data_IF_652228263349
#
_entry.id   IF_652228263349
#
_cell.length_a   1.000
_cell.length_b   1.000
_cell.length_c   1.000
_cell.angle_alpha   90.00
_cell.angle_beta   90.00
_cell.angle_gamma   90.00
#
_symmetry.space_group_name_H-M   'P 1'
#
loop_
_entity.id
_entity.type
_entity.pdbx_description
1 polymer ?
#
# COMPACT_ATOMS: atom_id res chain seq x y z
N UNK A 1 8.07 -15.35 5.45
CA UNK A 1 7.17 -15.86 5.02
C UNK A 1 7.48 -15.13 3.46
N UNK A 2 6.44 -15.87 2.48
CA UNK A 2 6.41 -15.34 1.55
C UNK A 2 5.50 -14.32 1.08
N UNK A 3 5.52 -13.17 0.52
CA UNK A 3 4.60 -11.76 0.52
C UNK A 3 4.01 -11.53 -0.85
N UNK A 4 2.60 -11.13 -1.21
CA UNK A 4 2.59 -10.59 -2.09
C UNK A 4 2.14 -9.29 -2.01
N UNK A 5 3.06 -8.25 -2.52
CA UNK A 5 3.27 -6.78 -2.58
C UNK A 5 2.39 -5.83 -3.37
N UNK A 6 1.86 -4.78 -3.36
CA UNK A 6 1.26 -4.10 -4.87
C UNK A 6 1.80 -2.78 -4.39
N UNK A 7 2.56 -2.59 -5.72
CA UNK A 7 2.63 -1.12 -5.94
C UNK A 7 1.74 -0.06 -6.47
N UNK A 8 1.60 0.93 -5.81
CA UNK A 8 0.40 1.70 -6.62
C UNK A 8 1.13 3.31 -6.14
N UNK A 9 0.98 3.90 -7.10
CA UNK A 9 1.49 5.30 -7.68
C UNK A 9 0.00 5.76 -8.32
N UNK A 10 0.41 7.83 -7.81
CA UNK A 10 -0.50 8.30 -8.62
C UNK A 10 -0.26 9.44 -9.81
N UNK A 11 -1.32 10.26 -10.19
CA UNK A 11 -0.28 10.74 -11.29
C UNK A 11 0.72 11.21 -11.52
N UNK A 12 0.89 12.38 -10.09
CA UNK A 12 2.23 13.10 -10.25
C UNK A 12 3.52 12.51 -10.19
N UNK A 13 3.63 10.92 -9.63
CA UNK A 13 4.48 10.14 -9.63
C UNK A 13 4.57 9.00 -10.04
N UNK A 14 3.45 8.67 -11.54
CA UNK A 14 3.51 7.77 -12.39
C UNK A 14 5.19 7.55 -13.65
N UNK A 15 5.14 8.93 -13.96
CA UNK A 15 7.02 8.54 -14.59
C UNK A 15 7.71 8.01 -14.20
N UNK A 16 7.78 7.79 -12.95
CA UNK A 16 8.83 7.21 -12.15
C UNK A 16 8.10 5.60 -11.65
N UNK A 17 7.20 5.25 -11.75
CA UNK A 17 6.77 3.76 -11.61
C UNK A 17 8.03 2.59 -11.95
N UNK A 18 7.94 3.18 -13.09
CA UNK A 18 8.93 1.85 -13.67
C UNK A 18 10.05 1.94 -12.75
N UNK A 19 11.39 3.01 -12.98
CA UNK A 19 12.19 2.97 -11.62
C UNK A 19 11.74 2.21 -10.44
N UNK A 20 10.87 2.78 -9.86
CA UNK A 20 10.02 2.04 -8.42
C UNK A 20 9.96 0.25 -8.35
N UNK A 21 9.70 0.43 -9.49
CA UNK A 21 8.80 -1.07 -9.54
C UNK A 21 10.05 -1.95 -10.10
N UNK A 22 11.18 -1.51 -10.63
CA UNK A 22 12.42 -2.24 -11.17
C UNK A 22 13.09 -2.52 -10.04
N UNK A 23 12.98 -1.99 -9.20
CA UNK A 23 14.02 -1.79 -7.20
C UNK A 23 13.54 -2.42 -6.67
N UNK A 24 12.01 -2.69 -6.61
CA UNK A 24 10.76 -3.27 -5.91
C UNK A 24 10.87 -4.78 -6.17
N UNK A 25 10.84 -5.11 -7.45
CA UNK A 25 10.89 -6.41 -7.67
C UNK A 25 12.36 -7.26 -7.61
N UNK A 26 13.02 -6.57 -7.86
CA UNK A 26 14.67 -6.96 -7.69
C UNK A 26 15.12 -7.81 -6.11
N UNK A 27 14.55 -6.73 -5.41
CA UNK A 27 14.66 -7.24 -3.87
C UNK A 27 13.25 -8.33 -3.37
N UNK A 28 12.33 -7.74 -4.05
CA UNK A 28 10.77 -9.03 -3.66
C UNK A 28 11.68 -10.09 -4.25
N UNK A 29 11.93 -10.84 -5.68
CA UNK A 29 12.34 -11.62 -6.07
C UNK A 29 13.38 -12.05 -5.71
N UNK A 30 14.62 -11.29 -4.81
CA UNK A 30 15.59 -11.89 -4.02
C UNK A 30 14.88 -12.74 -2.37
N UNK A 31 14.00 -12.09 -2.03
CA UNK A 31 13.18 -12.63 -1.12
C UNK A 31 12.62 -13.49 -1.34
N UNK A 32 11.95 -14.20 -2.91
CA UNK A 32 11.05 -15.16 -2.95
C UNK A 32 9.55 -14.25 -2.47
N UNK A 33 9.10 -13.21 -2.60
CA UNK A 33 8.11 -12.64 -2.91
C UNK A 33 7.76 -12.33 -4.22
N UNK A 34 6.09 -11.96 -4.20
CA UNK A 34 5.39 -11.46 -5.37
C UNK A 34 5.53 -10.21 -5.33
N UNK A 35 5.06 -9.40 -6.95
CA UNK A 35 4.97 -8.06 -7.29
C UNK A 35 4.09 -7.48 -8.15
N UNK A 36 2.85 -7.01 -7.91
CA UNK A 36 1.66 -6.46 -8.73
C UNK A 36 1.96 -5.17 -8.64
N UNK A 37 1.99 -4.60 -9.91
CA UNK A 37 1.89 -3.40 -10.46
C UNK A 37 0.88 -2.77 -10.99
N UNK A 38 -0.36 -2.32 -9.34
CA UNK A 38 -1.35 -1.89 -9.90
C UNK A 38 -1.81 -0.64 -9.86
N UNK A 39 -1.32 0.33 -9.58
CA UNK A 39 -1.59 2.05 -9.90
C UNK A 39 -1.09 2.11 -11.56
N UNK A 40 -0.96 3.64 -11.43
CA UNK A 40 -0.64 4.50 -12.80
C UNK A 40 1.23 3.91 -13.16
N UNK A 41 1.50 3.36 -14.29
CA UNK A 41 2.51 3.37 -15.13
C UNK A 41 2.86 4.40 -15.42
N UNK A 42 2.07 5.27 -16.39
CA UNK A 42 2.07 6.49 -17.35
C UNK A 42 1.23 7.56 -16.76
N UNK A 43 1.40 8.58 -17.18
CA UNK A 43 1.12 10.16 -16.76
C UNK A 43 -0.70 9.89 -17.02
N UNK A 44 -0.71 9.20 -18.31
CA UNK A 44 -1.77 9.43 -19.01
C UNK A 44 -2.42 8.27 -19.22
N UNK A 45 -2.19 7.22 -18.17
CA UNK A 45 -2.78 6.34 -18.01
C UNK A 45 -4.19 6.50 -17.17
N UNK A 46 -5.28 5.41 -17.74
CA UNK A 46 -6.71 5.81 -16.80
C UNK A 46 -6.80 4.00 -16.24
N UNK A 47 -7.58 4.59 -14.61
CA UNK A 47 -8.03 5.41 -14.15
C UNK A 47 -6.80 6.88 -14.30
N UNK A 48 -7.05 8.01 -13.85
CA UNK A 48 -6.49 8.75 -13.67
C UNK A 48 -6.30 8.92 -12.06
N UNK A 49 -5.35 8.05 -11.27
CA UNK A 49 -5.21 8.42 -9.62
C UNK A 49 -4.68 9.34 -9.25
N UNK A 50 -5.35 9.79 -8.04
CA UNK A 50 -5.01 10.45 -7.11
C UNK A 50 -4.36 9.97 -5.69
N UNK A 51 -3.62 10.74 -5.02
CA UNK A 51 -3.23 9.80 -3.64
C UNK A 51 -4.56 9.83 -2.99
N UNK A 52 -5.64 9.80 -2.72
CA UNK A 52 -6.79 9.44 -1.75
C UNK A 52 -7.67 8.60 -2.68
N UNK A 53 -6.86 7.85 -4.05
CA UNK A 53 -7.91 6.53 -5.03
C UNK A 53 -6.74 5.56 -3.84
N UNK A 54 -5.47 6.16 -3.82
CA UNK A 54 -4.75 4.50 -3.44
C UNK A 54 -4.98 4.48 -1.99
N UNK A 55 -5.33 5.73 -1.00
CA UNK A 55 -6.07 4.46 0.20
C UNK A 55 -7.28 3.98 0.03
N UNK A 56 -8.26 4.09 -1.09
CA UNK A 56 -8.86 3.24 -1.27
C UNK A 56 -8.86 1.57 -1.58
N UNK A 57 -7.73 2.23 -2.63
CA UNK A 57 -7.00 0.81 -3.38
C UNK A 57 -6.17 -0.27 -2.34
N UNK A 58 -5.39 -0.06 -1.68
CA UNK A 58 -4.81 -0.20 -0.48
C UNK A 58 -5.49 -1.03 0.94
N UNK A 59 -7.26 -0.24 0.94
CA UNK A 59 -7.84 -0.74 1.76
C UNK A 59 -8.87 -2.48 1.17
N UNK A 60 -8.95 -1.71 -0.38
CA UNK A 60 -9.30 -3.07 -0.83
C UNK A 60 -8.61 -3.96 -0.91
N UNK A 61 -7.66 -4.12 -1.27
CA UNK A 61 -6.42 -4.91 -1.67
C UNK A 61 -5.84 -5.90 -0.10
N UNK A 62 -5.67 -4.77 0.71
CA UNK A 62 -5.33 -5.53 1.86
C UNK A 62 -6.18 -5.72 3.08
N UNK A 63 -7.68 -5.03 2.69
CA UNK A 63 -8.99 -6.36 3.69
C UNK A 63 -9.63 -7.35 2.88
N UNK A 64 -9.33 -7.57 2.18
CA UNK A 64 -9.47 -8.51 1.43
C UNK A 64 -8.50 -9.68 1.03
N UNK A 65 -7.05 -9.64 1.79
CA UNK A 65 -6.00 -10.75 1.91
C UNK A 65 -5.32 -10.89 0.41
N UNK A 66 -5.87 -10.10 -0.64
CA UNK A 66 -5.50 -10.34 -1.70
C UNK A 66 -3.90 -9.76 -2.01
N UNK A 67 -3.57 -8.86 -1.34
CA UNK A 67 -2.05 -9.13 -1.38
C UNK A 67 -1.98 -8.65 0.74
N UNK A 68 -0.75 -8.95 1.22
CA UNK A 68 -0.14 -8.89 2.75
C UNK A 68 0.39 -7.24 2.75
N UNK A 69 0.80 -6.91 1.59
CA UNK A 69 1.59 -5.60 1.82
C UNK A 69 1.79 -4.58 1.02
N UNK A 70 1.73 -3.01 1.04
CA UNK A 70 1.76 -2.29 0.20
C UNK A 70 2.53 -1.03 0.02
N UNK A 71 3.29 -1.00 -1.20
CA UNK A 71 4.20 0.04 -1.57
C UNK A 71 3.27 1.08 -2.15
N UNK A 72 3.38 2.35 -1.94
CA UNK A 72 2.41 3.39 -2.69
C UNK A 72 3.79 4.59 -2.11
N UNK A 73 2.97 6.45 -2.62
CA UNK A 73 3.61 7.17 -2.82
C UNK A 73 3.58 8.07 -3.36
N UNK A 74 3.76 9.08 -3.53
CA UNK A 74 3.48 10.82 -4.15
C UNK A 74 4.60 11.76 -3.29
N UNK A 75 5.01 12.69 -4.15
CA UNK A 75 5.66 13.66 -4.01
C UNK A 75 6.51 13.83 -2.95
N UNK A 76 5.64 13.99 -1.78
CA UNK A 76 6.32 13.97 0.03
C UNK A 76 6.03 12.43 0.32
N UNK A 77 5.11 11.53 -0.28
CA UNK A 77 4.73 10.89 0.44
C UNK A 77 3.78 11.10 2.01
N UNK A 78 3.52 12.06 2.13
CA UNK A 78 2.22 12.44 2.88
C UNK A 78 1.00 12.49 2.51
N UNK A 79 0.65 12.88 1.41
CA UNK A 79 -0.90 12.74 0.77
C UNK A 79 -1.45 11.15 0.97
N UNK A 80 -0.06 10.31 0.00
CA UNK A 80 -0.49 9.08 0.17
C UNK A 80 -0.48 8.31 1.71
N UNK A 81 0.71 9.01 2.58
CA UNK A 81 0.34 8.39 3.92
C UNK A 81 -0.73 8.29 4.71
N UNK A 82 -1.58 10.10 4.91
CA UNK A 82 -2.87 10.21 5.15
C UNK A 82 -3.54 9.32 4.49
N UNK A 83 -3.90 9.57 3.72
CA UNK A 83 -5.05 9.05 2.85
C UNK A 83 -5.29 7.12 3.26
N UNK A 84 -4.22 6.37 2.95
CA UNK A 84 -4.44 5.20 3.55
C UNK A 84 -4.33 4.82 5.11
N UNK A 85 -3.44 5.65 5.80
CA UNK A 85 -4.34 5.77 7.39
C UNK A 85 -5.57 5.55 7.95
N UNK A 86 -6.19 6.86 6.90
CA UNK A 86 -8.02 7.13 7.14
C UNK A 86 -9.02 5.78 7.03
N UNK A 87 -8.35 4.24 6.60
CA UNK A 87 -8.83 3.05 6.11
C UNK A 87 -8.79 2.26 7.59
N UNK A 88 -9.18 1.48 7.24
CA UNK A 88 -9.94 0.35 8.54
C UNK A 88 -8.46 -0.80 7.93
N UNK A 89 -8.25 -1.28 8.88
CA UNK A 89 -7.16 -2.36 8.24
C UNK A 89 -5.49 -2.02 7.50
N UNK A 90 -5.71 -0.71 7.64
CA UNK A 90 -4.00 -0.45 6.77
C UNK A 90 -3.78 0.62 7.79
N UNK A 91 -2.30 0.33 8.16
CA UNK A 91 -1.50 0.71 8.94
C UNK A 91 -0.43 1.50 7.97
N UNK A 92 -0.05 2.51 7.39
CA UNK A 92 1.01 2.75 6.70
C UNK A 92 1.95 3.89 7.25
N UNK A 93 2.95 3.33 7.14
CA UNK A 93 4.81 4.46 7.66
C UNK A 93 5.12 5.25 6.35
N UNK A 94 5.40 6.33 6.68
CA UNK A 94 6.40 7.57 6.12
C UNK A 94 7.45 7.04 5.89
N UNK A 95 8.24 6.64 5.05
CA UNK A 95 9.46 5.75 4.96
C UNK A 95 10.28 6.48 3.93
N UNK A 96 11.90 7.58 4.62
CA UNK A 96 12.31 8.22 3.70
C UNK A 96 13.66 7.87 3.76
N UNK A 97 14.36 6.84 4.30
CA UNK A 97 15.30 6.04 4.81
C UNK A 97 15.61 5.03 5.29
N UNK A 98 16.72 4.07 4.91
CA UNK A 98 16.71 2.68 5.15
C UNK A 98 15.80 2.34 6.76
N UNK A 99 17.04 2.88 7.75
CA UNK A 99 16.37 2.89 8.87
C UNK A 99 14.97 3.07 9.68
N UNK A 100 14.16 3.74 9.15
CA UNK A 100 12.57 4.10 8.83
C UNK A 100 11.97 2.97 8.70
N UNK A 101 12.55 2.04 7.66
CA UNK A 101 12.20 0.98 6.79
C UNK A 101 11.90 -0.01 7.91
N UNK A 102 13.17 -0.16 8.43
CA UNK A 102 13.34 -1.27 9.41
C UNK A 102 12.88 -0.80 11.17
N UNK A 103 12.66 0.43 11.26
CA UNK A 103 12.16 0.74 12.47
C UNK A 103 10.74 0.42 12.63
N UNK A 104 9.66 0.99 11.74
CA UNK A 104 8.30 0.29 11.05
C UNK A 104 7.91 -0.93 11.27
N UNK A 105 9.29 -2.04 11.03
CA UNK A 105 9.14 -3.30 10.59
C UNK A 105 8.97 -3.70 12.03
N UNK A 106 10.32 -3.51 12.72
CA UNK A 106 10.19 -3.91 13.88
C UNK A 106 9.66 -4.04 14.48
N UNK A 107 8.95 -2.16 15.16
CA UNK A 107 8.55 -1.26 16.16
C UNK A 107 6.46 -1.34 15.71
N UNK A 108 6.50 -1.10 14.71
CA UNK A 108 5.26 -0.63 13.80
C UNK A 108 3.93 -2.00 13.79
N UNK A 109 5.07 -3.02 12.97
CA UNK A 109 4.83 -4.34 12.13
C UNK A 109 3.50 -3.62 10.75
N UNK A 110 3.25 -2.74 10.65
CA UNK A 110 2.33 -1.85 9.66
C UNK A 110 2.74 -3.22 8.24
N UNK A 111 1.16 -2.53 8.07
CA UNK A 111 1.26 -3.16 6.06
C UNK A 111 1.23 -2.81 5.01
N UNK A 112 1.55 -1.36 5.26
CA UNK A 112 1.52 -0.57 4.14
C UNK A 112 3.06 0.41 4.20
N UNK A 113 3.89 1.25 3.04
CA UNK A 113 4.71 2.26 3.32
C UNK A 113 4.36 3.31 2.57
N UNK A 114 4.41 4.35 2.41
CA UNK A 114 4.08 5.50 1.90
C UNK A 114 5.72 5.88 1.51
N UNK A 115 6.19 6.77 0.19
CA UNK A 115 7.64 7.02 -0.34
C UNK A 115 7.77 8.54 -0.80
N UNK A 116 8.41 9.33 -0.21
CA UNK A 116 9.01 10.60 -0.84
C UNK A 116 9.44 10.41 -2.23
N UNK A 117 8.36 10.59 -3.52
CA UNK A 117 9.35 10.33 -4.88
C UNK A 117 9.55 11.41 -5.61
N UNK A 118 9.16 12.34 -5.05
CA UNK A 118 9.96 14.45 -5.63
C UNK A 118 10.75 14.61 -4.45
N UNK A 119 10.14 15.01 -3.24
CA UNK A 119 11.25 15.27 -2.03
C UNK A 119 12.18 15.20 -2.00
N UNK A 120 13.62 15.39 -2.19
CA UNK A 120 15.15 13.90 -2.07
C UNK A 120 14.97 13.17 -2.99
N UNK A 121 14.26 13.41 -4.01
CA UNK A 121 14.37 12.50 -4.83
C UNK A 121 15.45 12.77 -6.04
N UNK A 122 16.69 12.62 -6.64
CA UNK A 122 17.96 13.21 -6.81
C UNK A 122 18.84 12.29 -6.73
N UNK A 123 19.98 12.24 -7.33
CA UNK A 123 21.17 11.35 -7.89
C UNK A 123 21.27 10.59 -6.50
N UNK A 124 20.81 9.45 -6.96
CA UNK A 124 21.02 8.33 -6.10
C UNK A 124 19.82 7.68 -5.43
N UNK A 125 18.64 8.25 -5.90
CA UNK A 125 17.22 8.04 -4.88
C UNK A 125 16.83 6.33 -5.16
N UNK A 126 17.07 5.97 -6.24
CA UNK A 126 16.71 4.81 -6.42
C UNK A 126 17.60 3.35 -5.56
N UNK A 127 19.17 4.09 -5.81
CA UNK A 127 19.51 3.51 -4.24
C UNK A 127 19.01 2.98 -3.08
N UNK A 128 18.68 4.54 -2.89
CA UNK A 128 17.68 4.60 -1.48
C UNK A 128 16.66 3.76 -1.80
N UNK A 129 15.90 3.86 -2.51
CA UNK A 129 14.70 2.60 -2.71
C UNK A 129 15.31 1.34 -2.23
N UNK A 130 16.33 0.72 -3.26
CA UNK A 130 16.49 -0.61 -2.99
C UNK A 130 17.19 -0.81 -1.30
N UNK A 131 17.76 0.09 -0.95
CA UNK A 131 18.16 -0.17 0.29
C UNK A 131 16.97 -0.61 1.51
N UNK A 132 15.92 0.97 1.22
CA UNK A 132 14.56 0.79 1.55
C UNK A 132 14.11 -0.76 1.85
N UNK A 133 13.93 -1.31 0.49
CA UNK A 133 12.85 -2.10 0.19
C UNK A 133 14.28 -3.52 1.09
N UNK A 134 15.35 -3.44 1.04
CA UNK A 134 16.00 -4.72 1.16
C UNK A 134 15.69 -4.74 2.94
N UNK A 135 15.63 -3.35 3.63
CA UNK A 135 15.20 -3.81 5.54
C UNK A 135 13.96 -3.91 5.29
N UNK A 136 13.24 -3.92 4.12
CA UNK A 136 11.39 -4.27 4.98
C UNK A 136 11.34 -5.48 4.70
N UNK A 137 11.73 -5.81 3.57
CA UNK A 137 11.46 -7.29 2.66
C UNK A 137 12.53 -8.37 3.42
N UNK A 138 13.06 -7.60 4.07
CA UNK A 138 14.23 -8.85 4.55
C UNK A 138 13.94 -9.35 6.16
N UNK A 139 13.39 -8.57 6.76
CA UNK A 139 13.71 -8.23 8.19
C UNK A 139 11.81 -9.43 8.55
N UNK A 140 12.41 -10.10 9.95
CA UNK A 140 11.30 -10.90 10.70
C UNK A 140 10.95 -9.40 11.37
N UNK A 141 9.27 -9.30 11.11
CA UNK A 141 8.55 -8.23 11.85
C UNK A 141 8.02 -8.30 13.69
N UNK A 142 7.62 -7.17 14.20
CA UNK A 142 6.79 -7.39 15.20
C UNK A 142 8.38 -7.77 16.64
N UNK A 143 9.10 -7.64 16.02
CA UNK A 143 10.74 -7.97 16.77
C UNK A 143 10.81 -7.26 17.83
N UNK A 144 10.31 -5.77 17.70
CA UNK A 144 10.40 -4.62 18.19
C UNK A 144 12.07 -3.84 18.20
N UNK A 145 12.36 -2.72 18.74
CA UNK A 145 13.41 -2.29 18.46
C UNK A 145 13.23 -1.24 19.60
N UNK A 146 14.49 -0.71 20.33
CA UNK A 146 15.24 -1.86 21.20
C UNK A 146 14.75 -3.26 21.47
N UNK A 147 15.57 -4.23 21.12
CA UNK A 147 15.06 -5.19 21.97
C UNK A 147 13.74 -5.96 22.91
N UNK A 148 14.50 -5.56 24.02
CA UNK A 148 14.20 -5.07 25.23
C UNK A 148 12.74 -4.21 25.58
N UNK A 149 12.25 -3.71 23.99
CA UNK A 149 11.03 -2.94 24.17
C UNK A 149 9.54 -3.53 23.50
N UNK A 150 10.24 -4.73 22.88
CA UNK A 150 9.35 -6.07 22.25
C UNK A 150 8.23 -5.92 22.57
N UNK A 151 7.78 -6.57 23.71
CA UNK A 151 6.34 -6.39 24.78
C UNK A 151 5.47 -5.36 24.36
N UNK A 152 5.75 -4.32 25.22
CA UNK A 152 5.54 -3.25 25.20
C UNK A 152 5.18 -2.48 23.91
N UNK A 153 5.59 -2.40 22.76
CA UNK A 153 5.61 -1.71 21.29
C UNK A 153 4.68 -3.22 20.62
N UNK A 154 4.83 -4.28 20.89
CA UNK A 154 3.73 -4.79 20.21
C UNK A 154 2.26 -5.25 21.20
N UNK A 155 2.24 -4.30 22.63
CA UNK A 155 1.14 -4.70 23.09
C UNK A 155 0.66 -2.94 22.56
N UNK A 156 1.48 -2.18 21.87
CA UNK A 156 0.60 -0.38 21.82
C UNK A 156 0.54 -0.91 20.14
N UNK A 157 1.15 -1.45 19.61
CA UNK A 157 0.37 -1.99 18.18
C UNK A 157 -0.99 -2.05 18.17
N UNK A 158 -1.42 -3.30 19.12
CA UNK A 158 -2.55 -4.24 19.49
C UNK A 158 -3.63 -3.17 19.68
N UNK A 159 -2.97 -2.45 20.48
CA UNK A 159 -3.89 -1.49 21.02
C UNK A 159 -4.40 -0.18 19.76
N UNK A 160 -3.36 0.15 19.16
CA UNK A 160 -3.91 1.09 18.13
C UNK A 160 -4.90 -0.07 17.06
N UNK A 161 -4.35 -0.61 16.67
CA UNK A 161 -5.67 -1.82 15.88
C UNK A 161 -7.00 -1.49 16.53
N UNK A 162 -6.94 -1.79 17.81
CA UNK A 162 -8.13 -1.90 18.57
C UNK A 162 -9.09 -0.28 18.17
N UNK A 163 -8.54 1.02 18.51
CA UNK A 163 -8.44 2.13 18.21
C UNK A 163 -9.47 2.89 17.20
N UNK A 164 -8.37 1.88 16.19
CA UNK A 164 -9.07 2.02 14.76
C UNK A 164 -9.90 1.28 14.39
N UNK A 165 -10.52 0.30 14.63
CA UNK A 165 -11.34 -0.93 14.96
C UNK A 165 -12.63 0.05 15.28
N UNK A 166 -12.39 1.28 16.35
CA UNK A 166 -13.45 1.67 16.95
C UNK A 166 -13.91 3.56 16.07
N UNK A 167 -12.88 3.73 15.61
CA UNK A 167 -13.14 4.90 15.14
C UNK A 167 -13.05 5.34 13.51
N UNK A 168 -13.01 3.76 12.88
CA UNK A 168 -13.74 3.49 11.42
C UNK A 168 -14.65 2.67 11.21
N UNK A 169 -15.36 2.87 10.43
CA UNK A 169 -16.63 1.93 10.08
C UNK A 169 -15.62 0.35 9.13
N UNK A 170 -16.05 -0.31 9.38
CA UNK A 170 -15.80 -1.89 8.45
C UNK A 170 -15.83 -1.48 6.95
N UNK A 171 -14.79 -2.66 5.88
CA UNK A 171 -14.98 -2.06 4.97
C UNK A 171 -15.81 -2.20 3.93
N UNK A 172 -17.18 -3.31 4.02
CA UNK A 172 -18.04 -2.85 3.74
C UNK A 172 -19.43 -2.30 3.42
N UNK A 173 -19.40 -1.44 4.63
CA UNK A 173 -19.99 -0.19 4.83
C UNK A 173 -18.88 1.27 4.18
N UNK A 174 -18.34 1.06 4.48
CA UNK A 174 -17.02 2.14 3.28
C UNK A 174 -17.66 1.65 1.98
N UNK A 175 -17.51 0.22 1.36
CA UNK A 175 -17.60 0.38 -0.01
C UNK A 175 -19.24 0.69 -0.23
N UNK A 176 -20.11 0.74 0.33
CA UNK A 176 -21.58 0.50 0.34
C UNK A 176 -21.80 2.27 0.54
N UNK A 177 -20.87 3.01 1.32
CA UNK A 177 -21.41 4.58 1.19
C UNK A 177 -20.28 5.41 0.98
N UNK A 178 -19.30 4.72 0.08
CA UNK A 178 -18.41 6.06 -0.86
C UNK A 178 -18.88 6.51 -1.72
N UNK A 179 -18.31 7.70 -1.88
CA UNK A 179 -18.89 8.10 -2.96
C UNK A 179 -18.26 7.61 -4.40
N UNK A 180 -19.78 7.84 -5.38
CA UNK A 180 -19.39 6.41 -6.71
C UNK A 180 -18.18 7.13 -7.85
N UNK A 181 -17.74 8.93 -7.85
CA UNK A 181 -16.70 8.40 -8.30
C UNK A 181 -15.09 8.18 -8.06
N UNK A 182 -15.31 8.71 -6.83
CA UNK A 182 -13.98 7.54 -5.78
C UNK A 182 -14.05 6.53 -5.90
N UNK A 183 -15.07 5.27 -5.69
CA UNK A 183 -15.05 4.09 -5.82
C UNK A 183 -14.85 3.76 -7.16
N UNK A 184 -14.77 3.71 -8.16
CA UNK A 184 -15.44 3.88 -9.62
C UNK A 184 -13.81 3.93 -9.98
N UNK A 185 -13.00 5.15 -9.67
CA UNK A 185 -11.99 5.78 -10.55
C UNK A 185 -10.92 5.02 -9.44
N UNK A 186 -11.24 4.23 -8.31
CA UNK A 186 -9.98 4.10 -7.24
C UNK A 186 -10.14 2.35 -8.00
N UNK A 187 -11.33 1.87 -8.50
CA UNK A 187 -11.41 0.44 -8.61
C UNK A 187 -11.84 -0.31 -9.92
N UNK A 188 -11.73 0.39 -11.05
CA UNK A 188 -11.54 0.13 -12.22
C UNK A 188 -10.36 -0.25 -13.02
N UNK A 189 -9.24 0.05 -12.27
CA UNK A 189 -7.87 0.06 -13.03
C UNK A 189 -7.78 -2.12 -13.74
N UNK A 190 -7.33 -2.39 -14.41
CA UNK A 190 -7.00 -3.46 -14.88
C UNK A 190 -6.42 -4.23 -13.86
N UNK A 191 -5.29 -3.79 -14.09
CA UNK A 191 -4.16 -4.34 -13.01
C UNK A 191 -4.69 -4.77 -11.53
N UNK A 192 -5.01 -3.62 -11.37
CA UNK A 192 -5.92 -4.04 -9.73
C UNK A 192 -7.00 -4.78 -9.92
N UNK A 193 -7.89 -4.92 -10.55
CA UNK A 193 -8.98 -5.91 -10.42
C UNK A 193 -8.43 -6.87 -10.80
N UNK A 194 -7.41 -7.42 -11.77
CA UNK A 194 -6.66 -8.31 -11.65
C UNK A 194 -6.41 -9.00 -10.61
N UNK A 195 -4.94 -8.53 -9.57
CA UNK A 195 -4.63 -8.37 -8.98
C UNK A 195 -5.38 -8.90 -7.65
N UNK A 196 -6.76 -8.00 -7.43
CA UNK A 196 -7.56 -8.43 -6.70
C UNK A 196 -8.66 -9.81 -6.81
N UNK A 197 -9.13 -10.08 -8.06
CA UNK A 197 -9.72 -11.43 -8.38
C UNK A 197 -9.34 -12.50 -8.31
N UNK A 198 -7.59 -12.60 -8.56
CA UNK A 198 -6.64 -13.72 -8.32
C UNK A 198 -6.21 -14.13 -7.14
N UNK A 199 -6.36 -12.98 -6.51
CA UNK A 199 -6.05 -13.40 -5.00
C UNK A 199 -6.43 -13.13 -3.81
N UNK A 200 -7.32 -12.66 -4.45
CA UNK A 200 -8.79 -12.27 -2.71
C UNK A 200 -8.74 -13.54 -2.01
N UNK A 201 -9.07 -13.51 -0.76
CA UNK A 201 -9.33 -14.59 0.22
C UNK A 201 -10.83 -14.02 0.86
N UNK A 202 -11.41 -13.06 0.48
CA UNK A 202 -12.50 -12.82 0.92
C UNK A 202 -13.52 -12.29 -0.16
N UNK A 203 -14.08 -13.18 -0.38
CA UNK A 203 -15.33 -13.37 -1.64
C UNK A 203 -16.10 -11.92 -1.46
N UNK A 204 -16.43 -11.52 -0.61
CA UNK A 204 -17.81 -10.64 -0.18
C UNK A 204 -17.16 -9.65 -1.04
N UNK A 205 -16.12 -9.23 -0.45
CA UNK A 205 -15.21 -7.84 -1.10
C UNK A 205 -15.00 -7.89 -2.97
N UNK A 206 -14.27 -8.90 -2.85
CA UNK A 206 -14.23 -9.18 -4.46
C UNK A 206 -15.21 -8.96 -5.29
N UNK A 207 -16.60 -9.87 -4.64
CA UNK A 207 -17.60 -10.05 -5.00
C UNK A 207 -18.37 -8.12 -5.44
N UNK A 208 -18.58 -7.70 -4.83
CA UNK A 208 -18.55 -6.37 -4.62
C UNK A 208 -18.12 -5.65 -5.70
N UNK A 209 -16.70 -5.53 -5.35
CA UNK A 209 -16.30 -4.64 -6.94
C UNK A 209 -16.44 -5.50 -8.23
N UNK A 210 -16.28 -6.39 -8.29
CA UNK A 210 -17.25 -7.32 -9.47
C UNK A 210 -18.18 -6.39 -10.04
N UNK A 211 -19.39 -6.06 -9.16
CA UNK A 211 -20.49 -5.60 -9.56
C UNK A 211 -20.74 -3.64 -9.63
N UNK A 212 -19.97 -3.29 -9.24
CA UNK A 212 -19.85 -1.84 -9.74
C UNK A 212 -19.53 -1.85 -11.37
N UNK A 213 -20.85 -1.20 -11.50
CA UNK A 213 -20.73 -1.06 -13.20
C UNK A 213 -19.66 0.17 -13.32
N UNK A 214 -18.91 -0.07 -14.24
CA UNK A 214 -18.08 0.92 -14.88
C UNK A 214 -18.46 1.76 -15.79
N UNK A 215 -18.96 2.66 -15.93
CA UNK A 215 -19.75 3.40 -17.25
C UNK A 215 -19.02 2.66 -18.40
N UNK A 216 -19.17 2.20 -19.57
CA UNK A 216 -18.22 2.12 -20.79
C UNK A 216 -18.39 3.55 -21.06
N UNK A 217 -16.75 3.60 -21.35
CA UNK A 217 -16.29 4.68 -21.77
C UNK A 217 -16.89 5.61 -22.80
N UNK A 218 -17.60 6.72 -22.75
CA UNK A 218 -18.29 7.49 -23.59
C UNK A 218 -17.11 8.30 -24.23
#
# INVERSE_FOLDING_TARGET
MTMKIALMNEWSQAPKNEIIYRKLRAVADKYGHSVYNVGMVKEDDMPHLTYIHLGLMAAVLLNSGAVDFVVTGCGTGEGAMISLNNYPGVMCGLISEPVDGYLFCQINNGNAISLPYAKGFGWGAELNLQYIFEHILSCERGNGYPPDKKEVQNQNAAILNRVKSIVNRDIMTILNTMDRDILLTSCSGKAFRKCLFENSQITEIADYIRKIKVPAKV
#
